data_IF_773152042574
#
_entry.id   IF_773152042574
#
_cell.length_a   1.000
_cell.length_b   1.000
_cell.length_c   1.000
_cell.angle_alpha   90.00
_cell.angle_beta   90.00
_cell.angle_gamma   90.00
#
_symmetry.space_group_name_H-M   'P 1'
#
loop_
_entity.id
_entity.type
_entity.pdbx_description
1 polymer ?
#
# COMPACT_ATOMS: atom_id res chain seq x y z
N UNK A 1 14.88 34.51 13.52
CA UNK A 1 14.18 34.10 15.16
C UNK A 1 14.35 32.37 15.09
N UNK A 2 14.78 31.44 15.21
CA UNK A 2 14.95 30.05 15.21
C UNK A 2 13.84 29.77 15.73
N UNK A 3 12.87 28.57 15.25
CA UNK A 3 11.97 27.98 15.36
C UNK A 3 12.47 27.11 16.34
N UNK A 4 11.13 28.08 17.48
CA UNK A 4 11.41 26.83 19.05
C UNK A 4 11.12 25.15 18.56
N UNK A 5 11.98 24.30 19.27
CA UNK A 5 11.77 23.17 19.34
C UNK A 5 10.50 22.34 19.44
N UNK A 6 9.65 22.78 18.71
CA UNK A 6 8.21 22.13 19.91
C UNK A 6 8.37 20.76 19.52
N UNK A 7 9.31 19.59 18.79
CA UNK A 7 9.27 18.66 18.73
C UNK A 7 9.81 17.69 20.09
N UNK A 8 10.58 18.32 21.08
CA UNK A 8 11.42 17.55 22.16
C UNK A 8 10.12 16.85 23.32
N UNK A 9 9.30 17.67 23.42
CA UNK A 9 8.00 17.17 24.50
C UNK A 9 7.07 16.02 24.13
N UNK A 10 7.22 15.75 22.70
CA UNK A 10 6.14 15.09 21.94
C UNK A 10 7.33 13.66 21.88
N UNK A 11 8.91 13.46 21.81
CA UNK A 11 9.30 12.41 22.09
C UNK A 11 9.50 12.05 23.27
N UNK A 12 9.97 12.37 24.50
CA UNK A 12 9.74 12.20 25.43
C UNK A 12 8.22 11.33 26.56
N UNK A 13 7.15 12.47 25.78
CA UNK A 13 5.76 11.30 25.94
C UNK A 13 5.51 10.20 25.54
N UNK A 14 5.81 10.24 24.19
CA UNK A 14 6.12 8.57 23.09
C UNK A 14 6.98 7.39 23.68
N UNK A 15 8.28 8.00 24.35
CA UNK A 15 8.66 7.26 24.73
C UNK A 15 8.38 6.80 26.24
N UNK A 16 7.67 7.69 26.96
CA UNK A 16 6.55 6.87 28.38
C UNK A 16 5.73 6.02 27.67
N UNK A 17 4.97 6.29 26.32
CA UNK A 17 4.47 5.30 26.21
C UNK A 17 4.75 4.13 26.24
N UNK A 18 6.10 3.69 25.59
CA UNK A 18 6.49 2.42 25.13
C UNK A 18 7.03 1.94 26.80
N UNK A 19 7.74 2.37 27.41
CA UNK A 19 7.59 2.35 28.70
C UNK A 19 7.08 1.42 29.65
N UNK A 20 5.08 2.40 29.95
CA UNK A 20 4.19 2.01 30.52
C UNK A 20 3.64 0.52 29.58
N UNK A 21 4.19 0.16 28.57
CA UNK A 21 3.45 -1.03 27.76
C UNK A 21 4.89 -2.19 28.13
N UNK A 22 5.84 -1.67 28.73
CA UNK A 22 6.70 -2.82 29.07
C UNK A 22 8.14 -2.93 28.15
N UNK A 23 8.78 -1.80 27.08
CA UNK A 23 9.31 -1.72 26.70
C UNK A 23 10.35 -1.01 26.97
N UNK A 24 12.13 -1.34 27.43
CA UNK A 24 12.94 -1.32 27.93
C UNK A 24 13.97 0.10 26.58
N UNK A 25 14.30 0.58 27.53
CA UNK A 25 15.25 1.63 26.47
C UNK A 25 16.98 0.73 26.15
N UNK A 26 17.27 0.95 24.67
CA UNK A 26 18.28 0.57 24.51
C UNK A 26 19.59 1.75 25.01
N UNK A 27 20.54 0.91 26.17
CA UNK A 27 21.04 1.98 26.75
C UNK A 27 20.37 3.43 27.17
N UNK A 28 21.04 4.55 26.56
CA UNK A 28 20.63 6.14 26.55
C UNK A 28 19.59 6.64 25.50
N UNK A 29 20.15 5.92 24.52
CA UNK A 29 19.06 6.55 23.16
C UNK A 29 17.80 5.78 23.11
N UNK A 30 16.90 6.90 22.39
CA UNK A 30 15.60 6.50 22.02
C UNK A 30 15.18 5.65 20.95
N UNK A 31 16.02 4.43 20.84
CA UNK A 31 15.62 3.20 20.40
C UNK A 31 15.19 2.27 21.82
N UNK A 32 14.03 1.58 21.96
CA UNK A 32 13.26 0.73 22.49
C UNK A 32 13.05 -0.78 22.59
N UNK A 33 13.00 -1.65 23.40
CA UNK A 33 12.50 -2.99 22.90
C UNK A 33 12.20 -3.56 24.09
N UNK A 34 11.44 -4.41 23.05
CA UNK A 34 10.52 -5.35 24.14
C UNK A 34 10.32 -6.94 23.39
N UNK A 35 11.02 -8.15 23.62
CA UNK A 35 10.84 -9.71 23.24
C UNK A 35 11.08 -9.19 21.26
N UNK A 36 10.88 -9.10 20.32
CA UNK A 36 11.07 -9.31 19.10
C UNK A 36 10.88 -8.06 18.68
N UNK A 37 10.33 -6.92 19.20
CA UNK A 37 10.38 -5.76 18.72
C UNK A 37 11.51 -4.77 19.37
N UNK A 38 11.37 -3.88 18.14
CA UNK A 38 12.60 -2.77 18.08
C UNK A 38 12.35 -1.65 17.83
N UNK A 39 11.78 -0.73 18.92
CA UNK A 39 10.91 0.36 18.00
C UNK A 39 11.98 2.16 18.47
N UNK A 40 12.60 3.08 17.51
CA UNK A 40 12.65 4.07 17.34
C UNK A 40 11.72 5.10 18.12
N UNK A 41 12.19 6.41 19.00
CA UNK A 41 11.31 7.23 18.81
C UNK A 41 11.88 9.22 18.23
N UNK A 42 11.08 9.47 17.01
CA UNK A 42 12.17 10.14 16.99
C UNK A 42 11.50 11.52 17.40
N UNK A 43 12.94 12.74 16.92
CA UNK A 43 12.33 14.02 17.55
C UNK A 43 11.04 14.75 17.42
N UNK A 44 10.07 13.85 16.52
CA UNK A 44 8.91 14.74 16.24
C UNK A 44 7.56 13.89 16.68
N UNK A 45 8.24 12.75 17.66
CA UNK A 45 7.17 11.83 18.12
C UNK A 45 6.76 10.76 17.28
N UNK A 46 7.15 10.65 16.08
CA UNK A 46 7.15 9.53 15.21
C UNK A 46 7.70 8.20 15.48
N UNK A 47 7.04 6.74 15.54
CA UNK A 47 7.76 6.01 16.26
C UNK A 47 8.90 5.34 14.45
N UNK A 48 9.74 5.12 14.31
CA UNK A 48 10.43 4.24 13.55
C UNK A 48 10.74 2.56 14.01
N UNK A 49 10.05 2.05 13.21
CA UNK A 49 10.25 0.14 13.17
C UNK A 49 11.72 -0.11 12.62
N UNK A 50 12.06 -1.10 14.05
CA UNK A 50 13.32 -1.75 13.79
C UNK A 50 13.56 -3.73 13.55
N UNK A 51 14.25 -3.52 12.24
CA UNK A 51 13.76 -5.41 12.08
C UNK A 51 15.20 -5.85 12.75
N UNK A 52 15.76 -7.02 13.29
CA UNK A 52 16.43 -7.44 14.02
C UNK A 52 17.06 -8.60 13.17
N UNK A 53 18.24 -8.20 12.65
CA UNK A 53 18.87 -9.43 11.79
C UNK A 53 19.85 -10.00 12.14
N UNK A 54 19.40 -10.35 13.68
CA UNK A 54 19.96 -11.84 14.10
C UNK A 54 19.16 -13.14 13.87
N UNK A 55 18.63 -12.91 13.34
CA UNK A 55 17.81 -14.41 12.99
C UNK A 55 18.59 -15.34 11.91
N UNK A 56 19.99 -14.80 11.45
CA UNK A 56 20.11 -15.51 10.18
C UNK A 56 22.02 -15.57 10.66
N UNK A 57 22.61 -15.12 11.36
CA UNK A 57 24.15 -15.56 11.56
C UNK A 57 23.71 -15.18 13.61
N UNK A 58 25.00 -15.57 13.89
CA UNK A 58 25.73 -15.90 15.20
C UNK A 58 26.76 -14.86 15.23
N UNK A 59 25.73 -13.99 15.67
CA UNK A 59 26.25 -12.67 16.04
C UNK A 59 27.58 -12.57 16.76
N UNK A 60 27.78 -13.40 17.93
CA UNK A 60 28.78 -12.95 18.53
C UNK A 60 30.18 -13.93 18.28
N UNK A 61 30.28 -14.52 17.13
CA UNK A 61 31.12 -15.11 15.86
C UNK A 61 31.49 -14.05 14.72
N UNK A 62 30.90 -12.66 14.72
CA UNK A 62 31.52 -12.14 13.87
C UNK A 62 32.63 -10.98 14.39
N UNK A 63 33.74 -11.42 13.71
CA UNK A 63 34.91 -10.65 13.63
C UNK A 63 35.37 -9.28 12.96
N UNK A 64 34.69 -8.80 11.97
CA UNK A 64 34.77 -8.19 11.13
C UNK A 64 33.57 -7.74 10.51
N UNK A 65 33.51 -5.86 10.16
CA UNK A 65 32.85 -5.65 9.55
C UNK A 65 33.20 -4.68 8.75
N UNK A 66 32.93 -4.40 7.32
CA UNK A 66 32.71 -3.80 6.16
C UNK A 66 31.88 -3.23 5.66
N UNK A 67 32.11 -2.08 5.14
CA UNK A 67 30.51 -1.41 4.01
C UNK A 67 31.47 -1.83 2.32
N UNK A 68 30.21 -2.38 1.81
CA UNK A 68 30.74 -2.45 0.57
C UNK A 68 30.12 -1.22 -0.34
N UNK A 69 30.29 -0.34 -1.41
CA UNK A 69 29.60 -0.12 -2.35
C UNK A 69 29.36 -1.12 -3.56
N UNK A 70 28.39 -0.87 -4.23
CA UNK A 70 27.91 -1.94 -5.29
C UNK A 70 27.58 -0.66 -6.49
N UNK A 71 28.38 -0.61 -7.66
CA UNK A 71 27.93 0.23 -8.59
C UNK A 71 27.79 -0.85 -9.97
N UNK A 72 27.31 -0.55 -11.27
CA UNK A 72 25.57 0.18 -11.06
C UNK A 72 24.66 -0.41 -11.54
N UNK A 73 23.56 -0.05 -10.81
CA UNK A 73 22.31 0.12 -11.18
C UNK A 73 21.28 1.07 -10.17
N UNK A 74 20.72 1.69 -10.81
CA UNK A 74 19.68 3.15 -10.06
C UNK A 74 19.47 2.63 -8.98
N UNK A 75 19.52 1.66 -7.88
CA UNK A 75 19.10 1.55 -6.87
C UNK A 75 20.22 2.34 -5.58
N UNK A 76 19.69 2.73 -4.67
CA UNK A 76 20.69 3.14 -3.19
C UNK A 76 21.19 2.19 -2.87
N UNK A 77 22.70 2.04 -2.77
CA UNK A 77 23.55 1.53 -2.18
C UNK A 77 23.19 0.44 -1.02
N UNK A 78 23.27 -0.64 -1.68
CA UNK A 78 23.46 -1.70 -0.20
C UNK A 78 25.08 -1.59 0.22
N UNK A 79 25.07 -1.22 1.76
CA UNK A 79 26.41 -1.95 2.58
C UNK A 79 26.30 -3.22 2.64
N UNK A 80 26.83 -4.28 2.06
CA UNK A 80 27.03 -5.66 2.08
C UNK A 80 27.89 -5.23 4.22
N UNK A 81 27.28 -5.53 5.02
CA UNK A 81 28.00 -6.20 6.32
C UNK A 81 28.78 -7.87 5.91
N UNK A 82 29.94 -7.53 5.41
CA UNK A 82 30.70 -8.68 5.02
C UNK A 82 31.11 -9.31 6.60
N UNK A 83 30.01 -9.71 7.36
CA UNK A 83 30.42 -10.51 8.22
C UNK A 83 31.44 -11.93 8.75
N UNK A 84 32.51 -11.72 9.14
CA UNK A 84 33.51 -12.62 9.12
C UNK A 84 32.95 -14.39 10.52
N UNK A 85 32.51 -15.19 10.17
CA UNK A 85 32.14 -16.44 11.17
C UNK A 85 33.76 -16.70 10.77
N UNK A 86 34.51 -17.53 12.57
CA UNK A 86 35.64 -17.93 12.41
C UNK A 86 35.15 -19.34 12.96
N UNK A 87 34.69 -20.61 11.34
CA UNK A 87 34.82 -21.98 11.43
C UNK A 87 36.07 -22.35 11.05
N UNK A 88 37.33 -22.58 12.12
CA UNK A 88 38.48 -22.90 12.23
C UNK A 88 39.39 -21.86 11.39
N UNK A 89 39.66 -21.88 10.06
CA UNK A 89 40.25 -21.55 9.35
C UNK A 89 39.44 -20.87 8.43
N UNK A 90 38.67 -21.07 8.06
CA UNK A 90 37.63 -20.38 6.89
C UNK A 90 37.04 -19.46 6.91
N UNK A 91 36.69 -18.03 6.29
CA UNK A 91 35.72 -17.09 6.38
C UNK A 91 34.78 -17.36 5.41
N UNK A 92 33.82 -16.86 5.89
CA UNK A 92 32.72 -16.38 4.79
C UNK A 92 32.05 -15.45 4.69
N UNK A 93 31.20 -14.90 4.05
CA UNK A 93 30.41 -14.15 4.04
C UNK A 93 28.97 -13.61 3.73
N UNK A 94 28.01 -13.82 4.73
CA UNK A 94 26.62 -14.00 5.03
C UNK A 94 25.89 -12.76 4.36
N UNK A 95 24.34 -13.29 3.51
CA UNK A 95 23.66 -12.56 2.89
C UNK A 95 23.65 -10.79 3.24
N UNK A 96 23.81 -9.75 2.46
CA UNK A 96 23.82 -8.40 2.41
C UNK A 96 22.23 -7.78 3.12
N UNK A 97 22.64 -6.79 4.00
CA UNK A 97 21.37 -6.03 4.84
C UNK A 97 20.08 -6.30 4.22
N UNK A 98 20.39 -5.89 2.66
CA UNK A 98 19.04 -5.03 1.40
C UNK A 98 17.96 -6.38 1.62
N UNK A 99 17.95 -7.28 2.27
CA UNK A 99 17.16 -8.62 2.18
C UNK A 99 16.81 -8.74 0.47
N UNK A 100 17.63 -8.52 -0.42
CA UNK A 100 17.46 -9.04 -1.73
C UNK A 100 18.94 -9.78 -1.74
N UNK A 101 18.55 -10.90 -1.61
CA UNK A 101 19.69 -11.82 -2.84
C UNK A 101 20.23 -11.56 -3.77
N UNK A 102 21.13 -10.94 -3.73
CA UNK A 102 21.84 -10.25 -4.88
C UNK A 102 22.52 -12.14 -5.75
N UNK A 103 21.72 -12.55 -6.05
CA UNK A 103 22.26 -13.38 -6.72
C UNK A 103 23.17 -13.28 -7.63
N UNK A 104 23.52 -12.34 -7.96
CA UNK A 104 25.17 -12.12 -8.35
C UNK A 104 26.07 -12.26 -7.52
N UNK A 105 26.73 -13.03 -7.53
CA UNK A 105 28.14 -12.67 -6.84
C UNK A 105 28.92 -11.41 -6.81
N UNK A 106 28.67 -10.61 -5.87
CA UNK A 106 29.82 -9.00 -5.44
C UNK A 106 30.58 -9.29 -6.32
N UNK A 107 30.78 -8.71 -7.76
CA UNK A 107 31.13 -8.40 -8.81
C UNK A 107 33.14 -7.92 -8.46
N UNK A 108 33.81 -9.11 -8.16
CA UNK A 108 35.50 -8.83 -7.62
C UNK A 108 35.78 -7.78 -6.82
N UNK A 109 34.57 -6.84 -6.22
CA UNK A 109 35.43 -5.61 -5.81
C UNK A 109 35.05 -5.46 -3.91
N UNK A 110 36.08 -5.94 -3.81
CA UNK A 110 36.92 -5.66 -2.24
C UNK A 110 36.08 -6.20 -0.93
N UNK A 111 35.85 -7.69 -1.28
CA UNK A 111 35.68 -8.71 0.02
C UNK A 111 37.15 -8.48 1.38
N UNK A 112 36.94 -7.71 2.49
CA UNK A 112 37.88 -7.68 3.39
C UNK A 112 38.46 -8.76 3.82
N UNK A 113 39.94 -8.42 3.46
CA UNK A 113 40.82 -9.14 3.47
C UNK A 113 40.85 -9.48 5.19
N UNK A 114 41.60 -10.59 6.26
CA UNK A 114 41.55 -10.42 7.32
C UNK A 114 42.10 -9.89 7.71
N UNK A 115 43.28 -9.08 7.33
CA UNK A 115 44.11 -8.02 7.56
C UNK A 115 43.50 -6.99 7.61
N UNK A 116 42.24 -6.43 6.70
CA UNK A 116 41.91 -5.09 7.18
C UNK A 116 40.95 -5.00 8.54
N UNK A 117 40.73 -6.07 8.99
CA UNK A 117 40.09 -5.91 10.88
C UNK A 117 40.93 -6.93 11.41
N UNK A 118 42.17 -7.33 11.80
CA UNK A 118 42.97 -7.83 12.30
C UNK A 118 43.15 -6.92 13.41
N UNK A 119 43.29 -6.84 14.54
CA UNK A 119 44.12 -5.94 15.93
C UNK A 119 43.33 -5.09 15.79
N UNK A 120 41.87 -4.66 15.56
CA UNK A 120 41.26 -3.55 15.27
C UNK A 120 39.97 -4.08 16.28
N UNK A 121 39.11 -3.49 17.40
CA UNK A 121 38.18 -3.11 18.30
C UNK A 121 36.64 -3.41 17.36
N UNK A 122 35.70 -3.83 17.25
CA UNK A 122 34.34 -3.78 16.90
C UNK A 122 34.29 -2.40 16.88
N UNK A 123 34.26 -1.13 17.65
CA UNK A 123 33.95 0.06 17.80
C UNK A 123 34.90 0.76 16.98
N UNK A 124 36.33 0.14 16.59
CA UNK A 124 37.29 0.67 15.51
C UNK A 124 36.82 0.35 14.17
N UNK A 125 36.33 -0.48 13.81
CA UNK A 125 36.10 -1.13 12.99
C UNK A 125 34.43 -0.42 12.40
N UNK A 126 33.61 -0.05 13.30
CA UNK A 126 32.30 0.54 13.00
C UNK A 126 32.63 2.00 12.63
N UNK A 127 33.68 2.31 13.60
CA UNK A 127 33.28 3.82 13.46
C UNK A 127 34.27 4.56 11.88
N UNK A 128 35.38 3.38 11.68
CA UNK A 128 36.03 3.70 10.47
C UNK A 128 34.92 3.07 9.33
N UNK A 129 33.72 2.18 9.57
CA UNK A 129 32.87 2.18 8.65
C UNK A 129 31.78 3.15 8.19
N UNK A 130 31.72 4.68 9.42
CA UNK A 130 31.35 5.80 9.38
C UNK A 130 30.50 5.46 10.25
N UNK A 131 30.47 4.78 11.13
CA UNK A 131 28.86 4.76 12.09
C UNK A 131 29.68 5.88 13.06
N UNK A 132 28.71 6.33 13.95
CA UNK A 132 28.74 7.51 14.36
C UNK A 132 27.78 6.79 16.22
N UNK A 133 29.35 6.68 17.19
CA UNK A 133 28.92 6.45 18.54
C UNK A 133 27.72 7.22 19.20
N UNK A 134 26.45 6.43 19.43
CA UNK A 134 25.45 7.27 20.13
C UNK A 134 25.98 7.91 21.84
N UNK A 135 26.75 8.88 21.92
CA UNK A 135 27.48 9.41 22.54
C UNK A 135 26.45 9.70 24.13
N UNK A 136 25.21 9.22 24.04
CA UNK A 136 24.14 8.95 25.40
C UNK A 136 24.26 7.49 25.80
N UNK A 137 24.37 6.48 24.68
CA UNK A 137 24.83 4.90 24.69
C UNK A 137 25.55 4.37 24.66
N UNK A 138 26.93 4.06 26.07
CA UNK A 138 28.51 2.84 25.62
C UNK A 138 27.67 1.91 24.66
N UNK A 139 28.70 1.77 23.23
CA UNK A 139 28.37 0.54 22.70
C UNK A 139 27.45 0.73 21.65
N UNK A 140 26.26 1.73 21.35
CA UNK A 140 25.40 1.73 20.35
C UNK A 140 26.57 2.54 19.25
N UNK A 141 25.77 2.52 18.14
CA UNK A 141 26.45 2.80 16.78
C UNK A 141 25.67 2.94 15.29
N UNK A 142 25.56 3.95 15.20
CA UNK A 142 24.32 4.42 14.25
C UNK A 142 25.13 4.74 13.04
N UNK A 143 24.06 4.27 12.16
CA UNK A 143 24.48 5.12 10.38
C UNK A 143 23.38 4.58 9.37
N UNK A 144 23.41 6.22 8.80
CA UNK A 144 22.08 6.07 7.35
C UNK A 144 23.02 6.16 5.98
N UNK A 145 22.27 4.72 5.85
CA UNK A 145 22.61 4.68 4.47
C UNK A 145 21.69 4.89 3.19
N UNK A 146 22.07 4.92 2.37
CA UNK A 146 21.36 5.42 1.07
C UNK A 146 20.89 7.01 0.77
N UNK A 147 20.16 7.83 0.06
CA UNK A 147 20.49 8.89 -0.52
C UNK A 147 18.39 9.75 -0.60
N UNK A 148 18.42 10.41 -0.62
CA UNK A 148 17.13 11.27 -0.75
C UNK A 148 16.29 10.32 -0.01
N UNK A 149 14.87 10.08 -0.53
CA UNK A 149 13.64 9.43 0.36
C UNK A 149 14.17 7.64 0.30
N UNK A 150 15.29 7.11 -0.26
CA UNK A 150 15.00 6.13 -0.32
C UNK A 150 16.57 5.71 0.82
N UNK A 151 16.66 6.64 1.93
CA UNK A 151 17.55 6.46 3.11
C UNK A 151 17.06 5.09 4.10
N UNK A 152 18.01 4.41 5.04
CA UNK A 152 17.64 3.14 5.85
C UNK A 152 18.79 3.87 7.33
N UNK A 153 18.26 4.15 8.48
CA UNK A 153 18.75 3.67 9.26
C UNK A 153 19.62 2.41 10.24
N UNK A 154 20.57 2.51 10.01
CA UNK A 154 21.39 0.59 11.22
C UNK A 154 22.24 1.17 12.05
N UNK A 155 21.50 0.33 12.79
CA UNK A 155 21.87 0.59 14.16
C UNK A 155 22.97 -0.59 14.57
N UNK A 156 23.89 -0.57 15.11
CA UNK A 156 25.04 -1.91 15.73
C UNK A 156 24.74 -1.74 17.61
N UNK A 157 25.10 -2.70 17.50
CA UNK A 157 25.05 -2.72 19.40
C UNK A 157 26.57 -3.44 19.71
N UNK A 158 27.31 -2.67 20.22
CA UNK A 158 28.64 -3.41 20.71
C UNK A 158 28.39 -3.58 22.17
N UNK A 159 28.89 -4.79 22.84
CA UNK A 159 29.24 -5.13 24.16
C UNK A 159 30.26 -5.39 24.83
N UNK A 160 31.20 -5.45 25.12
CA UNK A 160 32.52 -6.02 25.59
C UNK A 160 33.45 -6.00 24.60
N UNK A 161 33.52 -5.11 23.49
CA UNK A 161 34.13 -5.34 22.31
C UNK A 161 33.53 -6.11 21.80
N UNK A 162 32.38 -6.95 21.90
CA UNK A 162 31.69 -7.82 20.74
C UNK A 162 30.57 -7.23 19.93
N UNK A 163 30.29 -7.57 19.14
CA UNK A 163 29.15 -7.37 18.20
C UNK A 163 27.83 -8.20 18.61
N UNK A 164 26.54 -7.34 19.43
CA UNK A 164 25.61 -8.16 19.96
C UNK A 164 24.28 -7.94 19.20
N UNK A 165 24.20 -6.89 18.48
CA UNK A 165 23.41 -6.72 17.51
C UNK A 165 23.37 -5.49 16.30
N UNK A 166 22.84 -6.32 15.41
CA UNK A 166 22.30 -5.43 14.38
C UNK A 166 20.81 -4.82 14.47
N UNK A 167 19.88 -3.98 13.94
CA UNK A 167 19.14 -3.73 14.24
C UNK A 167 18.75 -2.81 12.82
N UNK A 168 18.08 -3.07 11.74
CA UNK A 168 17.73 -2.20 10.15
C UNK A 168 16.25 -1.62 10.31
N UNK A 169 16.28 -0.23 10.24
CA UNK A 169 15.20 0.66 10.12
C UNK A 169 14.19 0.10 9.21
N UNK A 170 12.87 -0.46 9.45
CA UNK A 170 11.91 -0.73 8.24
C UNK A 170 11.19 0.06 8.50
N UNK A 171 10.66 0.03 7.29
CA UNK A 171 9.77 0.92 6.71
C UNK A 171 8.29 0.06 6.73
N UNK A 172 7.39 0.61 7.23
CA UNK A 172 5.99 -0.04 7.50
C UNK A 172 5.80 0.46 5.90
N UNK A 173 5.23 -0.60 5.12
CA UNK A 173 4.90 -0.17 3.72
C UNK A 173 3.93 0.71 3.91
N UNK A 174 3.30 1.66 3.40
CA UNK A 174 2.27 2.96 3.22
C UNK A 174 2.09 3.27 4.52
N UNK A 175 3.09 3.65 5.22
CA UNK A 175 3.44 4.32 6.69
C UNK A 175 2.17 5.91 6.12
N UNK A 176 2.07 6.74 5.01
CA UNK A 176 1.44 7.74 4.78
C UNK A 176 0.21 7.62 5.13
N UNK A 177 -0.35 6.70 5.46
CA UNK A 177 -1.88 6.76 6.47
C UNK A 177 -2.32 6.95 7.75
N UNK A 178 -1.11 5.39 7.88
CA UNK A 178 -0.98 4.97 9.32
C UNK A 178 -0.63 6.67 9.79
N UNK A 179 0.46 7.07 9.86
CA UNK A 179 0.92 8.00 10.49
C UNK A 179 0.68 9.65 10.18
N UNK A 180 -0.31 9.83 9.25
CA UNK A 180 -1.67 11.17 8.91
C UNK A 180 -2.42 10.54 10.48
N UNK A 181 -2.61 9.75 10.58
CA UNK A 181 -3.49 9.39 11.64
C UNK A 181 -3.08 9.25 12.95
N UNK A 182 -1.84 8.73 12.97
CA UNK A 182 -1.04 9.32 14.25
C UNK A 182 -1.75 7.65 15.52
N UNK A 183 -0.76 7.21 15.67
CA UNK A 183 -1.00 6.35 16.86
C UNK A 183 -0.13 5.55 18.22
N UNK A 184 -0.76 5.01 18.87
CA UNK A 184 -0.18 4.67 20.02
C UNK A 184 -0.07 2.95 20.00
N UNK A 185 1.17 2.77 20.41
CA UNK A 185 1.76 1.31 20.87
C UNK A 185 0.88 1.13 22.41
N UNK A 186 0.31 0.21 21.85
CA UNK A 186 -0.87 -0.47 23.23
C UNK A 186 0.00 -1.92 23.73
N UNK A 187 0.68 -2.53 22.78
CA UNK A 187 1.52 -3.65 23.83
C UNK A 187 1.59 -4.67 22.60
N UNK A 188 2.09 -5.76 23.78
CA UNK A 188 2.40 -7.01 22.20
C UNK A 188 1.71 -8.09 22.74
N UNK A 189 1.58 -8.62 21.75
CA UNK A 189 0.30 -9.68 21.84
C UNK A 189 0.93 -11.10 20.59
N UNK A 190 -0.05 -11.71 20.41
CA UNK A 190 0.32 -12.85 19.77
C UNK A 190 -0.98 -12.94 18.20
N UNK A 191 -0.20 -12.99 17.17
CA UNK A 191 -1.52 -13.61 15.98
C UNK A 191 -1.51 -15.20 15.35
N UNK A 192 -2.55 -15.75 15.21
CA UNK A 192 -2.61 -16.61 14.67
C UNK A 192 -2.58 -17.09 13.25
N UNK A 193 -1.69 -17.33 13.04
CA UNK A 193 -0.69 -17.59 11.33
C UNK A 193 -2.38 -18.71 10.80
N UNK A 194 -2.27 -19.13 9.44
CA UNK A 194 -2.52 -20.31 8.79
C UNK A 194 -1.88 -21.49 9.36
N UNK A 195 -2.73 -22.37 9.22
CA UNK A 195 -2.09 -23.77 10.64
C UNK A 195 -1.73 -23.81 11.71
N UNK A 196 -2.50 -22.88 12.50
CA UNK A 196 -2.34 -22.70 13.84
C UNK A 196 -1.00 -22.23 14.83
N UNK A 197 -0.12 -21.53 13.57
CA UNK A 197 1.23 -21.01 14.17
C UNK A 197 0.46 -19.89 15.00
N UNK A 198 1.34 -19.27 15.75
CA UNK A 198 1.12 -18.07 16.34
C UNK A 198 2.28 -17.06 16.03
N UNK A 199 2.64 -15.73 15.52
CA UNK A 199 3.88 -14.94 15.63
C UNK A 199 3.32 -13.81 16.56
N UNK A 200 4.46 -13.39 17.57
CA UNK A 200 4.59 -11.94 18.09
C UNK A 200 4.13 -11.04 17.33
N UNK A 201 3.28 -9.81 17.90
CA UNK A 201 2.80 -8.77 17.21
C UNK A 201 2.83 -7.42 18.05
N UNK A 202 3.22 -6.26 17.57
CA UNK A 202 3.13 -5.44 17.95
C UNK A 202 1.65 -4.82 17.86
N UNK A 203 0.63 -4.07 19.16
CA UNK A 203 -0.40 -3.83 19.08
C UNK A 203 -0.17 -2.38 19.05
N UNK A 204 -0.66 -1.43 18.10
CA UNK A 204 -1.01 -0.21 18.04
C UNK A 204 -3.19 0.15 17.73
N UNK A 205 -2.91 1.45 18.12
CA UNK A 205 -4.48 2.09 17.60
C UNK A 205 -4.36 3.12 18.00
N UNK A 206 -5.58 3.84 17.51
CA UNK A 206 -5.93 5.16 17.24
C UNK A 206 -7.63 4.96 17.77
N UNK A 207 -8.31 6.55 17.25
CA UNK A 207 -9.49 6.37 17.68
C UNK A 207 -9.94 5.84 16.66
N UNK A 208 -9.77 5.50 15.63
CA UNK A 208 -10.36 4.61 14.33
C UNK A 208 -9.74 3.12 13.94
N UNK A 209 -8.42 2.79 14.25
CA UNK A 209 -8.05 1.52 13.90
C UNK A 209 -7.78 1.09 15.09
N UNK A 210 -7.44 -0.55 15.01
CA UNK A 210 -6.81 -1.70 15.64
C UNK A 210 -5.80 -2.25 14.90
N UNK A 211 -4.21 -2.20 14.96
CA UNK A 211 -3.82 -2.75 13.86
C UNK A 211 -2.61 -4.02 15.04
N UNK A 212 -2.28 -4.64 14.53
CA UNK A 212 -1.58 -5.90 14.94
C UNK A 212 0.00 -5.71 13.45
N UNK A 213 0.43 -5.34 14.23
CA UNK A 213 2.45 -5.13 13.20
C UNK A 213 2.68 -6.54 13.75
N UNK A 214 3.56 -7.08 12.91
CA UNK A 214 4.37 -8.17 12.70
C UNK A 214 5.85 -7.85 13.00
N UNK A 215 6.48 -8.94 13.73
CA UNK A 215 7.85 -8.58 14.05
C UNK A 215 9.17 -8.16 12.56
N UNK A 216 8.32 -8.62 11.54
CA UNK A 216 8.94 -8.56 10.21
C UNK A 216 8.53 -7.12 9.78
N UNK A 217 7.57 -6.32 10.72
CA UNK A 217 7.63 -4.70 10.08
C UNK A 217 6.25 -4.68 9.50
N UNK A 218 5.70 -5.68 8.73
CA UNK A 218 4.20 -5.69 7.87
C UNK A 218 3.06 -5.68 9.36
N UNK A 219 1.63 -5.21 8.58
CA UNK A 219 0.71 -5.01 8.94
C UNK A 219 0.05 -6.55 8.83
N UNK A 220 -0.35 -6.91 9.83
CA UNK A 220 -1.16 -8.63 9.92
C UNK A 220 -2.28 -8.56 9.84
N UNK A 221 -3.38 -7.88 11.10
CA UNK A 221 -4.39 -7.41 10.89
C UNK A 221 -4.42 -5.86 11.33
N UNK A 222 -5.91 -5.86 10.49
CA UNK A 222 -6.25 -4.44 10.74
C UNK A 222 -7.61 -4.32 11.12
N UNK A 223 -8.41 -3.56 11.87
CA UNK A 223 -9.98 -3.38 12.40
C UNK A 223 -10.07 -2.11 12.32
N UNK A 224 -11.38 -1.78 12.39
CA UNK A 224 -11.65 -0.42 12.71
C UNK A 224 -12.52 -0.59 13.51
N UNK A 225 -12.60 0.19 14.30
CA UNK A 225 -13.27 1.05 15.93
C UNK A 225 -14.32 1.85 15.27
N UNK A 226 -14.53 2.40 14.15
CA UNK A 226 -15.50 3.24 13.83
C UNK A 226 -15.09 3.25 12.45
N UNK A 227 -16.28 3.81 11.66
CA UNK A 227 -16.11 4.07 9.59
C UNK A 227 -15.17 5.05 9.57
N UNK A 228 -14.56 5.21 8.77
CA UNK A 228 -14.17 6.02 7.96
C UNK A 228 -14.50 6.82 7.28
N UNK A 229 -14.74 8.46 7.12
CA UNK A 229 -15.04 9.05 6.22
C UNK A 229 -14.24 9.02 4.51
N UNK A 230 -14.60 9.38 3.77
CA UNK A 230 -13.71 9.53 2.18
C UNK A 230 -12.85 10.12 2.34
N UNK A 231 -13.18 11.55 3.14
CA UNK A 231 -11.68 12.55 2.83
C UNK A 231 -10.47 11.52 4.14
N UNK A 232 -10.79 11.27 4.98
CA UNK A 232 -9.91 10.06 5.66
C UNK A 232 -8.83 9.47 4.98
N UNK A 233 -10.20 8.65 4.05
CA UNK A 233 -9.33 7.60 3.51
C UNK A 233 -8.79 8.72 1.75
N UNK A 234 -8.93 9.71 1.80
CA UNK A 234 -8.02 10.76 0.56
C UNK A 234 -8.90 10.20 -0.45
N UNK A 235 -9.98 9.74 -0.17
CA UNK A 235 -11.31 9.69 -1.39
C UNK A 235 -12.00 11.33 -1.81
N UNK A 236 -11.26 11.77 -2.67
CA UNK A 236 -11.76 13.15 -3.40
C UNK A 236 -12.92 12.92 -4.64
N UNK A 237 -13.67 13.87 -4.69
CA UNK A 237 -14.91 13.91 -5.61
C UNK A 237 -13.78 13.84 -7.02
N UNK A 238 -13.26 13.68 -8.51
CA UNK A 238 -13.08 14.01 -9.03
C UNK A 238 -13.71 15.34 -9.59
N UNK A 239 -13.09 16.15 -10.26
CA UNK A 239 -13.11 17.20 -10.28
C UNK A 239 -14.20 17.16 -11.69
N UNK A 240 -15.49 18.05 -11.93
CA UNK A 240 -16.37 17.82 -12.86
C UNK A 240 -15.88 18.86 -13.95
N UNK A 241 -15.82 18.42 -15.47
CA UNK A 241 -15.36 18.57 -16.56
C UNK A 241 -16.53 18.90 -17.11
N UNK A 242 -17.33 20.07 -18.26
CA UNK A 242 -17.96 20.16 -19.17
C UNK A 242 -17.08 20.18 -20.67
N UNK A 243 -17.69 19.56 -21.07
CA UNK A 243 -17.26 18.92 -22.85
C UNK A 243 -17.69 19.92 -23.46
N UNK A 244 -17.12 20.49 -24.85
CA UNK A 244 -17.77 21.51 -25.43
C UNK A 244 -19.80 20.87 -26.53
N UNK A 245 -20.38 19.88 -26.00
CA UNK A 245 -20.85 19.04 -26.84
C UNK A 245 -22.36 18.87 -25.10
N UNK A 246 -21.82 19.41 -23.46
CA UNK A 246 -21.97 19.79 -22.54
C UNK A 246 -22.13 18.77 -22.03
N UNK A 247 -21.55 17.50 -22.14
CA UNK A 247 -21.51 16.30 -21.80
C UNK A 247 -20.39 16.60 -20.17
N UNK A 248 -20.81 16.07 -19.25
CA UNK A 248 -19.73 16.18 -17.91
C UNK A 248 -19.28 15.31 -17.62
N UNK A 249 -17.58 15.33 -17.36
CA UNK A 249 -16.88 14.45 -16.89
C UNK A 249 -16.98 14.29 -15.61
N UNK A 250 -17.13 13.58 -14.65
CA UNK A 250 -17.30 13.26 -13.26
C UNK A 250 -18.73 14.27 -12.67
N UNK A 251 -19.54 14.42 -13.31
CA UNK A 251 -20.51 15.00 -13.28
C UNK A 251 -21.72 14.16 -13.89
N UNK A 252 -22.72 14.81 -13.33
CA UNK A 252 -24.46 14.07 -13.69
C UNK A 252 -25.08 14.50 -14.91
N UNK A 253 -25.51 13.91 -15.87
CA UNK A 253 -25.55 14.48 -17.38
C UNK A 253 -27.34 13.48 -17.58
N UNK A 254 -27.99 14.24 -18.32
CA UNK A 254 -28.96 14.09 -18.61
C UNK A 254 -28.90 12.45 -20.20
N UNK A 255 -29.82 11.70 -19.79
CA UNK A 255 -29.96 10.74 -20.99
C UNK A 255 -30.00 11.20 -22.34
N UNK A 256 -30.34 12.47 -22.68
CA UNK A 256 -30.82 13.29 -23.83
C UNK A 256 -29.27 13.40 -24.16
N UNK A 257 -28.36 14.00 -23.15
CA UNK A 257 -27.31 14.73 -23.19
C UNK A 257 -26.13 13.06 -24.46
N UNK A 258 -26.13 12.54 -23.14
CA UNK A 258 -25.45 11.29 -23.57
C UNK A 258 -25.99 10.46 -24.86
N UNK A 259 -27.31 10.57 -25.24
CA UNK A 259 -28.09 9.88 -26.63
C UNK A 259 -27.53 10.49 -28.23
N UNK A 260 -27.04 12.34 -27.43
CA UNK A 260 -26.42 13.13 -28.78
C UNK A 260 -24.98 13.27 -28.92
N UNK A 261 -24.22 12.23 -27.71
CA UNK A 261 -22.70 12.63 -28.26
C UNK A 261 -21.82 11.72 -28.69
N UNK A 262 -21.59 12.83 -29.78
CA UNK A 262 -20.44 12.43 -31.18
C UNK A 262 -19.14 12.13 -30.72
N UNK A 263 -18.52 12.37 -29.68
CA UNK A 263 -17.25 12.37 -29.06
C UNK A 263 -17.58 12.02 -27.60
N UNK A 264 -16.94 11.48 -26.78
CA UNK A 264 -15.89 10.90 -25.50
C UNK A 264 -14.92 11.17 -25.21
N UNK A 265 -14.32 12.24 -24.21
CA UNK A 265 -12.75 12.61 -24.08
C UNK A 265 -12.12 12.38 -25.07
N UNK A 266 -12.76 13.28 -26.18
CA UNK A 266 -12.01 13.87 -27.70
C UNK A 266 -12.07 12.24 -28.91
N UNK A 267 -12.43 11.65 -27.86
CA UNK A 267 -12.70 10.20 -28.84
C UNK A 267 -13.88 9.97 -29.62
N UNK A 268 -14.14 9.98 -30.93
CA UNK A 268 -15.62 9.52 -31.79
C UNK A 268 -16.24 8.30 -31.10
N UNK A 269 -17.31 8.48 -30.83
CA UNK A 269 -17.82 7.24 -30.59
C UNK A 269 -18.14 5.86 -31.07
N UNK A 270 -17.74 6.17 -32.47
CA UNK A 270 -17.60 4.86 -33.47
C UNK A 270 -16.14 4.20 -33.28
N UNK A 271 -15.05 5.04 -33.11
CA UNK A 271 -14.04 4.81 -32.72
C UNK A 271 -13.84 3.93 -31.55
N UNK A 272 -14.69 4.50 -29.95
CA UNK A 272 -14.74 4.00 -29.07
C UNK A 272 -15.50 2.31 -29.20
N UNK A 273 -16.60 2.33 -30.25
CA UNK A 273 -17.06 1.11 -29.78
C UNK A 273 -16.39 0.38 -30.91
N UNK A 274 -15.42 0.74 -31.70
CA UNK A 274 -14.69 -0.41 -32.58
C UNK A 274 -13.52 -1.07 -31.67
N UNK A 275 -13.29 -0.03 -30.62
CA UNK A 275 -11.99 -0.71 -29.77
C UNK A 275 -12.70 -1.19 -28.29
N UNK A 276 -13.64 -1.05 -27.68
CA UNK A 276 -14.33 -1.53 -26.70
C UNK A 276 -15.18 -2.89 -27.09
N UNK A 277 -14.93 -3.40 -28.25
CA UNK A 277 -15.20 -4.56 -28.83
C UNK A 277 -14.37 -5.43 -28.36
N UNK A 278 -14.77 -6.90 -28.18
CA UNK A 278 -13.43 -7.91 -27.72
C UNK A 278 -12.65 -8.22 -29.41
N UNK A 279 -11.23 -8.04 -29.15
CA UNK A 279 -10.13 -8.57 -30.12
C UNK A 279 -10.80 -9.79 -30.23
N UNK A 280 -10.96 -9.32 -32.15
CA UNK A 280 -11.54 -11.00 -32.74
C UNK A 280 -10.08 -11.88 -32.12
N UNK A 281 -10.53 -13.16 -32.25
CA UNK A 281 -9.22 -14.04 -31.55
C UNK A 281 -8.44 -14.19 -32.64
N UNK A 282 -7.26 -14.11 -31.94
CA UNK A 282 -6.25 -14.54 -33.02
C UNK A 282 -6.32 -15.58 -33.55
N UNK A 283 -5.95 -15.07 -35.04
CA UNK A 283 -6.36 -16.58 -36.39
C UNK A 283 -4.42 -16.87 -36.01
N UNK A 284 -4.44 -17.88 -34.84
CA UNK A 284 -2.77 -18.18 -34.38
C UNK A 284 -2.26 -18.68 -36.03
N UNK A 285 -2.80 -19.04 -36.91
CA UNK A 285 -2.22 -18.88 -38.08
C UNK A 285 -1.46 -17.30 -38.86
N UNK A 286 -2.21 -16.97 -38.21
CA UNK A 286 -1.91 -15.34 -39.10
C UNK A 286 -1.41 -14.11 -38.74
N UNK A 287 -0.42 -13.63 -39.11
CA UNK A 287 1.11 -12.76 -39.34
C UNK A 287 0.47 -11.19 -38.40
N UNK A 288 -0.72 -11.00 -38.91
CA UNK A 288 -1.44 -9.53 -38.91
C UNK A 288 -2.26 -9.68 -37.70
N UNK A 289 -1.66 -8.47 -37.71
CA UNK A 289 -1.55 -7.66 -36.02
C UNK A 289 -3.15 -7.78 -35.76
N UNK A 290 -4.05 -8.09 -34.41
CA UNK A 290 -5.11 -8.13 -34.31
C UNK A 290 -5.91 -6.47 -34.80
N UNK A 291 -6.67 -6.88 -35.86
CA UNK A 291 -7.32 -5.51 -35.58
C UNK A 291 -8.29 -5.35 -34.93
N UNK A 292 -8.83 -4.81 -34.10
CA UNK A 292 -9.69 -4.47 -32.62
C UNK A 292 -9.45 -5.44 -31.65
N UNK A 293 -10.45 -4.40 -30.80
CA UNK A 293 -10.15 -4.61 -29.75
C UNK A 293 -8.96 -4.25 -28.57
N UNK A 294 -9.03 -3.10 -27.31
CA UNK A 294 -8.11 -3.06 -26.46
C UNK A 294 -7.84 -3.64 -25.40
N UNK A 295 -9.04 -4.58 -25.09
CA UNK A 295 -9.38 -6.06 -24.45
C UNK A 295 -9.33 -7.08 -25.01
N UNK A 296 -9.02 -8.14 -24.68
CA UNK A 296 -9.62 -9.71 -24.90
C UNK A 296 -10.80 -9.94 -24.62
N UNK A 297 -11.42 -9.48 -24.02
CA UNK A 297 -13.05 -9.90 -23.61
C UNK A 297 -13.74 -8.65 -24.13
N UNK A 298 -13.30 -7.55 -24.43
CA UNK A 298 -13.77 -6.36 -24.77
C UNK A 298 -14.51 -6.00 -23.09
N UNK A 299 -15.08 -4.57 -23.58
CA UNK A 299 -15.57 -3.70 -22.72
C UNK A 299 -17.24 -3.55 -23.26
N UNK A 300 -17.75 -3.78 -24.52
CA UNK A 300 -18.57 -3.91 -25.16
C UNK A 300 -18.71 -5.42 -25.63
N UNK A 301 -20.35 -5.86 -25.56
CA UNK A 301 -20.84 -6.41 -25.94
C UNK A 301 -20.47 -6.66 -28.03
N UNK A 302 -20.56 -8.02 -28.43
CA UNK A 302 -20.18 -7.52 -30.16
C UNK A 302 -21.39 -6.43 -31.02
N UNK A 303 -22.59 -6.61 -30.27
CA UNK A 303 -23.36 -5.83 -30.65
C UNK A 303 -24.10 -4.70 -30.01
N UNK A 304 -23.51 -4.32 -29.15
CA UNK A 304 -23.86 -3.77 -28.31
C UNK A 304 -23.33 -1.83 -28.86
N UNK A 305 -24.49 -1.14 -28.49
CA UNK A 305 -23.95 0.28 -28.81
C UNK A 305 -23.70 1.06 -27.85
N UNK A 306 -22.30 2.01 -27.98
CA UNK A 306 -21.93 2.34 -26.42
C UNK A 306 -23.13 3.27 -25.43
N UNK A 307 -23.74 4.33 -26.12
CA UNK A 307 -24.46 5.43 -25.81
C UNK A 307 -25.62 4.93 -25.52
N UNK A 308 -26.63 3.32 -26.06
CA UNK A 308 -27.47 2.67 -25.68
C UNK A 308 -27.32 2.13 -24.27
N UNK A 309 -26.42 1.57 -23.96
CA UNK A 309 -25.66 0.99 -23.15
C UNK A 309 -25.53 2.29 -21.45
N UNK A 310 -24.79 3.56 -21.76
CA UNK A 310 -24.77 4.39 -20.90
C UNK A 310 -25.76 5.12 -20.73
N UNK A 311 -27.15 5.53 -21.63
CA UNK A 311 -28.37 5.50 -21.26
C UNK A 311 -29.12 4.97 -20.44
N UNK A 312 -29.39 3.85 -20.67
CA UNK A 312 -30.21 2.57 -19.97
C UNK A 312 -29.60 2.48 -18.89
N UNK A 313 -28.09 3.07 -18.06
CA UNK A 313 -27.84 2.42 -17.04
C UNK A 313 -28.01 3.74 -16.60
N UNK A 314 -27.56 5.19 -16.97
CA UNK A 314 -28.59 6.18 -16.42
C UNK A 314 -30.07 6.32 -16.28
N UNK A 315 -30.21 5.81 -17.12
CA UNK A 315 -32.05 5.98 -16.91
C UNK A 315 -32.72 5.12 -15.30
N UNK A 316 -31.37 4.38 -15.49
CA UNK A 316 -31.78 3.35 -13.80
C UNK A 316 -31.29 3.93 -12.55
N UNK A 317 -29.94 4.48 -13.09
CA UNK A 317 -29.30 5.18 -11.38
C UNK A 317 -30.40 5.98 -11.17
N UNK A 318 -30.53 7.32 -12.20
CA UNK A 318 -31.98 8.54 -11.79
C UNK A 318 -32.82 8.14 -11.30
N UNK A 319 -33.69 6.73 -11.90
CA UNK A 319 -35.07 6.60 -11.63
C UNK A 319 -34.61 6.07 -10.21
N UNK A 320 -33.61 5.71 -9.39
CA UNK A 320 -33.38 5.36 -8.09
C UNK A 320 -32.91 6.42 -7.00
N UNK A 321 -32.92 7.87 -7.98
CA UNK A 321 -32.51 8.91 -6.96
C UNK A 321 -31.11 9.10 -6.73
N UNK A 322 -30.20 8.75 -7.32
CA UNK A 322 -29.07 8.83 -7.17
C UNK A 322 -28.06 8.94 -8.48
N UNK A 323 -26.52 9.19 -8.17
CA UNK A 323 -25.66 9.40 -9.39
C UNK A 323 -25.07 8.07 -8.99
N UNK A 324 -24.45 8.76 -10.32
CA UNK A 324 -23.03 7.67 -10.69
C UNK A 324 -21.62 8.01 -9.97
N UNK A 325 -21.76 8.89 -9.25
CA UNK A 325 -20.18 8.81 -8.32
C UNK A 325 -21.08 8.41 -6.95
N UNK A 326 -22.14 8.50 -6.59
CA UNK A 326 -22.96 7.47 -5.46
C UNK A 326 -22.56 6.18 -5.35
N UNK A 327 -22.53 5.38 -6.61
CA UNK A 327 -22.24 4.01 -6.70
C UNK A 327 -20.61 3.58 -7.15
N UNK A 328 -19.93 4.86 -7.27
CA UNK A 328 -18.49 4.65 -7.81
C UNK A 328 -18.04 4.58 -6.45
N UNK A 329 -18.27 5.48 -5.99
CA UNK A 329 -17.60 6.03 -4.33
C UNK A 329 -17.94 5.05 -3.30
N UNK A 330 -18.50 4.07 -3.27
CA UNK A 330 -18.78 2.39 -2.63
C UNK A 330 -17.73 1.68 -2.91
N UNK A 331 -17.36 1.64 -4.18
CA UNK A 331 -16.33 0.57 -5.24
C UNK A 331 -15.10 1.37 -4.58
N UNK A 332 -14.75 2.76 -4.33
CA UNK A 332 -13.33 3.07 -4.03
C UNK A 332 -12.99 3.08 -2.55
N UNK A 333 -14.34 3.39 -1.62
CA UNK A 333 -14.37 2.93 -0.76
C UNK A 333 -13.53 1.86 0.08
N UNK A 334 -14.02 0.63 -0.18
CA UNK A 334 -13.72 -0.60 -0.29
C UNK A 334 -12.57 -0.61 -0.88
N UNK A 335 -12.20 -0.49 -1.92
CA UNK A 335 -10.76 -0.29 -2.79
C UNK A 335 -9.57 0.21 -2.06
N UNK A 336 -9.91 1.57 -1.10
CA UNK A 336 -8.82 2.47 -0.50
C UNK A 336 -8.97 1.83 0.97
N UNK A 337 -9.96 1.08 1.52
CA UNK A 337 -9.77 0.44 2.81
C UNK A 337 -8.83 -0.83 2.75
N UNK A 338 -8.88 -1.71 1.20
CA UNK A 338 -7.94 -2.15 1.22
C UNK A 338 -6.22 -2.07 0.74
N UNK A 339 -6.28 -1.24 -0.03
CA UNK A 339 -4.82 -0.72 -0.30
C UNK A 339 -3.94 0.16 0.48
N UNK A 340 -4.88 1.08 1.26
CA UNK A 340 -4.18 1.98 2.01
C UNK A 340 -3.89 1.01 3.47
N UNK A 341 -5.11 0.22 4.03
CA UNK A 341 -5.01 0.23 5.16
C UNK A 341 -4.96 -1.48 5.13
N UNK A 342 -5.02 -2.69 4.09
CA UNK A 342 -4.81 -3.82 4.56
C UNK A 342 -6.09 -4.17 5.38
N UNK A 343 -7.46 -4.13 4.95
CA UNK A 343 -8.46 -4.36 5.77
C UNK A 343 -9.76 -5.71 4.89
N UNK A 344 -9.78 -6.10 5.73
CA UNK A 344 -10.36 -7.58 4.78
C UNK A 344 -11.96 -7.46 5.40
N UNK A 345 -11.83 -7.12 6.59
CA UNK A 345 -13.20 -6.77 6.97
C UNK A 345 -13.72 -5.49 7.44
N UNK A 346 -15.19 -4.97 7.19
CA UNK A 346 -15.37 -3.82 7.64
C UNK A 346 -16.60 -3.38 7.55
N UNK A 347 -17.14 -2.37 8.61
CA UNK A 347 -18.41 -1.69 8.94
C UNK A 347 -18.47 -0.72 7.97
N UNK A 348 -19.27 -0.84 7.32
CA UNK A 348 -19.67 0.66 6.54
C UNK A 348 -21.02 0.87 6.46
N UNK A 349 -21.73 1.86 7.30
CA UNK A 349 -23.35 2.17 6.97
C UNK A 349 -24.60 1.22 7.33
N UNK A 350 -23.75 0.70 9.12
CA UNK A 350 -24.32 -0.17 9.75
C UNK A 350 -24.39 -1.78 9.20
N UNK A 351 -23.66 -2.28 8.01
CA UNK A 351 -23.06 -3.16 7.32
C UNK A 351 -21.53 -3.40 7.62
N UNK A 352 -21.56 -5.11 7.84
CA UNK A 352 -20.61 -5.91 7.43
C UNK A 352 -19.94 -6.04 5.97
N UNK A 353 -19.27 -5.65 5.80
CA UNK A 353 -18.28 -6.27 4.43
C UNK A 353 -17.32 -6.56 4.29
N UNK A 354 -16.87 -8.01 3.55
CA UNK A 354 -15.65 -8.61 3.21
C UNK A 354 -14.91 -7.95 1.72
N UNK A 355 -13.94 -7.93 1.68
CA UNK A 355 -13.24 -7.44 0.45
C UNK A 355 -12.06 -8.30 0.11
N UNK A 356 -11.75 -8.79 -1.12
CA UNK A 356 -11.05 -9.11 -1.28
C UNK A 356 -10.20 -8.88 -2.77
N UNK A 357 -9.04 -9.02 -3.10
CA UNK A 357 -8.11 -8.11 -4.30
C UNK A 357 -7.15 -9.15 -5.15
N UNK A 358 -7.59 -9.56 -6.46
CA UNK A 358 -7.13 -11.13 -7.19
C UNK A 358 -5.89 -9.56 -8.36
N UNK A 359 -5.13 -9.93 -7.94
CA UNK A 359 -3.84 -9.40 -8.99
C UNK A 359 -3.63 -9.88 -10.54
N UNK A 360 -3.60 -9.52 -11.89
CA UNK A 360 -2.99 -10.41 -12.58
C UNK A 360 -1.72 -10.13 -12.98
N UNK A 361 -1.46 -10.25 -13.73
CA UNK A 361 -0.07 -10.06 -14.59
C UNK A 361 0.14 -8.97 -15.90
N UNK A 362 -1.09 -8.87 -16.23
CA UNK A 362 -1.43 -7.94 -17.64
C UNK A 362 -2.08 -6.66 -16.53
N UNK A 363 -1.96 -5.61 -17.94
CA UNK A 363 -2.34 -4.34 -17.18
C UNK A 363 -3.24 -4.03 -18.40
N UNK A 364 -4.55 -3.42 -18.08
CA UNK A 364 -5.73 -2.81 -18.60
C UNK A 364 -5.78 -2.08 -18.52
N UNK A 365 -6.02 -0.63 -19.70
CA UNK A 365 -6.12 0.51 -20.03
C UNK A 365 -7.62 0.82 -20.08
N UNK A 366 -8.09 1.65 -19.27
CA UNK A 366 -9.18 2.43 -19.66
C UNK A 366 -9.20 2.62 -21.24
N UNK A 367 -11.04 2.48 -21.98
CA UNK A 367 -11.11 2.74 -23.26
C UNK A 367 -11.18 4.08 -23.41
N UNK A 368 -11.33 4.93 -22.38
CA UNK A 368 -11.60 6.50 -22.38
C UNK A 368 -10.72 7.00 -22.53
N UNK A 369 -9.51 7.07 -23.19
CA UNK A 369 -8.11 7.68 -22.81
C UNK A 369 -7.77 8.62 -21.57
N UNK A 370 -8.00 7.77 -20.86
CA UNK A 370 -7.81 8.97 -18.95
C UNK A 370 -7.02 8.97 -18.77
N UNK A 371 -6.07 7.82 -19.14
CA UNK A 371 -4.63 7.87 -18.29
C UNK A 371 -4.69 6.14 -17.26
N UNK A 372 -6.25 6.12 -16.98
CA UNK A 372 -6.22 5.00 -15.93
C UNK A 372 -5.88 3.79 -15.98
N UNK A 373 -5.36 2.93 -15.55
CA UNK A 373 -5.10 1.71 -16.45
C UNK A 373 -4.77 0.51 -14.55
N UNK A 374 -4.94 -0.95 -14.78
CA UNK A 374 -4.98 -1.67 -13.34
C UNK A 374 -4.83 -2.98 -14.38
N UNK A 375 -4.34 -4.01 -12.90
CA UNK A 375 -4.16 -5.42 -13.60
C UNK A 375 -4.88 -5.98 -12.19
N UNK A 376 -5.80 -5.36 -11.49
CA UNK A 376 -6.12 -5.75 -10.38
C UNK A 376 -8.38 -6.16 -10.35
N UNK A 377 -8.98 -7.47 -9.40
CA UNK A 377 -10.27 -7.43 -9.57
C UNK A 377 -10.17 -6.93 -8.10
N UNK A 378 -11.54 -6.50 -7.88
CA UNK A 378 -12.14 -6.70 -6.25
C UNK A 378 -13.24 -7.83 -6.15
N UNK A 379 -13.06 -7.82 -5.11
CA UNK A 379 -14.92 -8.89 -4.81
C UNK A 379 -15.27 -8.28 -3.29
N UNK A 380 -16.23 -7.88 -3.84
CA UNK A 380 -16.70 -6.92 -2.19
C UNK A 380 -17.94 -8.67 -2.11
N UNK A 381 -18.11 -8.50 -0.62
CA UNK A 381 -19.17 -8.97 -0.24
C UNK A 381 -19.88 -8.44 1.20
N UNK A 382 -21.31 -8.43 1.10
CA UNK A 382 -22.09 -8.05 2.17
C UNK A 382 -22.79 -9.08 2.89
N UNK A 383 -21.59 -9.09 3.97
CA UNK A 383 -21.65 -10.56 4.93
C UNK A 383 -23.11 -10.38 5.88
N UNK A 384 -23.84 -9.57 5.40
CA UNK A 384 -24.65 -9.45 6.53
C UNK A 384 -26.13 -9.91 5.63
N UNK A 385 -26.12 -9.92 4.17
CA UNK A 385 -27.09 -10.45 3.04
C UNK A 385 -26.59 -11.87 2.56
N UNK A 386 -25.16 -12.09 2.52
CA UNK A 386 -24.58 -12.61 1.58
C UNK A 386 -24.29 -12.67 -0.02
N UNK A 387 -24.77 -11.06 -0.15
CA UNK A 387 -24.74 -10.62 -1.58
C UNK A 387 -22.77 -10.44 -2.06
N UNK A 388 -22.65 -10.78 -3.15
CA UNK A 388 -21.44 -10.66 -3.57
C UNK A 388 -21.22 -9.79 -4.66
N UNK A 389 -20.47 -8.80 -5.35
CA UNK A 389 -19.81 -8.53 -6.79
C UNK A 389 -18.63 -8.77 -6.83
N UNK A 390 -17.93 -8.67 -8.19
CA UNK A 390 -16.81 -8.53 -8.60
C UNK A 390 -16.69 -7.56 -9.67
N UNK A 391 -15.71 -7.53 -9.57
CA UNK A 391 -15.59 -5.76 -10.44
C UNK A 391 -13.88 -5.71 -10.50
N UNK A 392 -13.48 -5.23 -11.89
CA UNK A 392 -12.42 -4.51 -12.31
C UNK A 392 -11.95 -3.32 -11.48
N UNK A 393 -11.17 -3.03 -10.93
CA UNK A 393 -10.44 -1.69 -10.86
C UNK A 393 -10.77 -0.07 -11.35
N UNK A 394 -11.06 -0.75 -12.93
CA UNK A 394 -11.35 0.31 -13.80
C UNK A 394 -12.72 0.76 -13.30
N UNK A 395 -13.41 0.34 -12.60
CA UNK A 395 -14.61 0.30 -12.77
C UNK A 395 -15.01 1.42 -11.92
N UNK A 396 -14.68 1.86 -11.07
CA UNK A 396 -15.23 3.33 -10.25
C UNK A 396 -14.78 4.61 -10.89
N UNK A 397 -13.59 4.28 -11.40
CA UNK A 397 -12.90 5.23 -12.63
C UNK A 397 -13.76 5.42 -13.41
N UNK A 398 -14.31 4.76 -14.19
CA UNK A 398 -14.97 4.50 -15.44
C UNK A 398 -16.80 5.10 -14.98
N UNK A 399 -17.22 4.35 -14.09
CA UNK A 399 -18.53 4.58 -13.60
C UNK A 399 -18.46 6.56 -13.15
N UNK A 400 -17.63 6.59 -11.91
CA UNK A 400 -17.43 8.01 -11.50
C UNK A 400 -17.24 9.22 -12.76
N UNK A 401 -16.21 9.47 -14.13
CA UNK A 401 -16.45 9.75 -15.10
C UNK A 401 -16.90 10.17 -16.27
N UNK A 402 -17.69 8.73 -16.56
CA UNK A 402 -18.59 8.66 -17.89
C UNK A 402 -20.01 8.04 -17.38
N UNK A 403 -20.37 7.93 -16.13
CA UNK A 403 -21.50 6.83 -16.16
C UNK A 403 -21.49 5.54 -16.73
N UNK A 404 -20.16 4.74 -17.06
CA UNK A 404 -20.13 3.83 -17.75
C UNK A 404 -19.97 2.31 -17.08
N UNK A 405 -20.66 1.42 -17.22
CA UNK A 405 -20.34 -0.15 -16.14
C UNK A 405 -20.07 -1.42 -17.34
N UNK A 406 -19.73 -1.15 -18.11
CA UNK A 406 -19.68 -2.06 -19.61
C UNK A 406 -20.44 -2.57 -20.22
N UNK A 407 -20.69 -2.95 -20.94
CA UNK A 407 -21.99 -3.62 -21.81
C UNK A 407 -22.48 -4.65 -21.43
N UNK A 408 -23.80 -4.61 -21.08
CA UNK A 408 -24.34 -6.58 -21.26
C UNK A 408 -24.10 -7.65 -21.38
N UNK A 409 -22.83 -7.45 -23.12
CA UNK A 409 -22.50 -8.68 -23.04
C UNK A 409 -20.70 -8.67 -22.54
N UNK A 410 -20.17 -7.98 -21.99
CA UNK A 410 -18.43 -8.21 -21.76
C UNK A 410 -18.88 -8.71 -20.74
N UNK A 411 -17.81 -9.73 -20.42
CA UNK A 411 -17.43 -10.66 -19.35
C UNK A 411 -16.93 -9.87 -18.13
N UNK A 412 -16.57 -8.78 -17.62
CA UNK A 412 -16.60 -7.92 -16.61
C UNK A 412 -17.54 -6.61 -16.17
N UNK A 413 -18.60 -6.75 -16.81
CA UNK A 413 -19.71 -5.41 -16.56
C UNK A 413 -20.28 -5.78 -15.03
N UNK A 414 -20.42 -4.58 -14.37
CA UNK A 414 -20.65 -4.71 -12.93
C UNK A 414 -22.45 -3.74 -13.27
N UNK A 415 -23.66 -3.94 -13.61
CA UNK A 415 -24.64 -3.57 -13.61
C UNK A 415 -24.66 -2.61 -11.81
N UNK A 416 -25.33 -1.42 -12.38
CA UNK A 416 -25.71 -0.32 -11.25
C UNK A 416 -26.71 -1.50 -10.56
N UNK A 417 -27.68 -2.02 -10.82
CA UNK A 417 -28.70 -2.65 -9.66
C UNK A 417 -27.58 -3.66 -8.94
N UNK A 418 -26.49 -4.33 -9.05
CA UNK A 418 -25.44 -5.38 -8.45
C UNK A 418 -24.57 -4.32 -7.32
N UNK A 419 -24.30 -3.13 -7.62
CA UNK A 419 -23.54 -2.26 -6.55
C UNK A 419 -24.56 -1.62 -5.51
N UNK A 420 -25.61 -1.74 -5.90
CA UNK A 420 -27.11 -1.14 -4.99
C UNK A 420 -27.65 -2.80 -4.27
N UNK A 421 -27.42 -3.93 -5.10
CA UNK A 421 -27.76 -4.85 -4.18
C UNK A 421 -26.63 -5.16 -2.94
N UNK A 422 -25.46 -4.75 -3.27
CA UNK A 422 -24.30 -5.49 -2.42
C UNK A 422 -24.32 -3.99 -0.68
N UNK A 423 -24.55 -2.97 -1.64
CA UNK A 423 -24.82 -1.68 -0.80
C UNK A 423 -25.98 -1.06 -1.05
N UNK A 424 -27.05 -2.07 -0.11
CA UNK A 424 -28.55 -1.59 0.37
C UNK A 424 -29.04 -0.65 0.69
N UNK A 425 -27.97 0.13 1.44
CA UNK A 425 -28.18 1.67 2.13
C UNK A 425 -28.67 2.39 0.94
N UNK A 426 -28.04 1.97 0.06
CA UNK A 426 -28.29 3.42 -1.11
C UNK A 426 -29.58 3.63 -1.57
N UNK A 427 -30.55 2.31 -1.24
CA UNK A 427 -31.67 2.02 -1.54
C UNK A 427 -32.59 3.68 -0.76
N UNK A 428 -32.14 3.29 0.27
CA UNK A 428 -32.78 4.00 1.42
C UNK A 428 -32.12 5.94 1.12
N UNK A 429 -30.85 5.87 0.61
CA UNK A 429 -30.82 7.25 0.37
C UNK A 429 -31.41 7.92 -0.57
N UNK A 430 -31.43 7.20 -1.77
CA UNK A 430 -32.17 7.46 -2.91
C UNK A 430 -33.55 7.72 -2.55
N UNK A 431 -34.44 6.64 -1.89
CA UNK A 431 -35.77 7.43 -1.59
C UNK A 431 -35.94 8.69 -0.84
N UNK A 432 -35.15 8.64 0.09
CA UNK A 432 -34.69 9.78 1.18
C UNK A 432 -34.92 10.98 -0.05
N UNK A 433 -34.01 11.23 -1.00
CA UNK A 433 -33.60 12.40 -2.40
C UNK A 433 -34.54 12.42 -3.30
N UNK A 434 -35.46 11.39 -3.40
CA UNK A 434 -36.81 11.37 -4.02
C UNK A 434 -38.13 12.04 -3.23
N UNK A 435 -37.92 12.06 -2.14
CA UNK A 435 -39.06 12.14 -1.24
C UNK A 435 -39.09 13.66 -0.79
N UNK A 436 -37.47 14.40 -0.76
CA UNK A 436 -37.74 15.64 -0.54
C UNK A 436 -37.26 16.68 -1.42
N UNK A 437 -37.83 17.13 -2.67
CA UNK A 437 -37.89 17.76 -3.82
C UNK A 437 -37.05 18.97 -3.36
N UNK A 438 -35.75 19.01 -3.16
CA UNK A 438 -35.07 20.71 -2.92
C UNK A 438 -35.83 21.73 -3.05
N UNK A 439 -36.14 22.50 -1.81
CA UNK A 439 -36.91 23.61 -2.47
C UNK A 439 -35.85 24.37 -3.48
N UNK A 440 -36.38 24.21 -4.78
CA UNK A 440 -35.53 25.36 -5.51
C UNK A 440 -35.29 26.87 -5.42
#
# INVERSE_FOLDING_TARGET
>A
MEPKSEGAPRQAEKAQELTKVGFSKLGQSDIFERGPFTIGVNNDGRYSFYQNMQSRLAMEAITGIKVATTQPSNAPWLAVLGMHEKWGEHVSMDDPISGSSISGAPGNGNVPDFSDISGKTMEQQLTEAGFTNDKQGAGLFQRTFGNGENTVNVIAVVEDGKFKKLIKEKRIYDDSLLEKMGYEITGVGENELYGGRTTPVLRAENDALTFDIGSGGGTLNVKLKRELTPEELGITPLPETEQPDGFRIGGANSTDTIRRLTTINGQSIEELERRMRPALSMDRHSNLRPTGGISMAGFLGPQERLLDVMAADNDYVQSQGLTHQDLANQLRYAEELYFKLGVLEFTYHGRRYGVSIKQWRGIQDSPFNDGTTTNSDIQITNLDTDTSLSASLLLPDMIERYGFYEGKGASYRLAPEQIIEVFDFLKEEGQQRVQWPTKG
#
